data_IF_955267387777
#
_entry.id   IF_955267387777
#
_cell.length_a   1.000
_cell.length_b   1.000
_cell.length_c   1.000
_cell.angle_alpha   90.00
_cell.angle_beta   90.00
_cell.angle_gamma   90.00
#
_symmetry.space_group_name_H-M   'P 1'
#
loop_
_entity.id
_entity.type
_entity.pdbx_description
1 polymer ?
#
# COMPACT_ATOMS: atom_id res chain seq x y z
N UNK A 1 21.63 -13.26 33.82
CA UNK A 1 20.52 -11.77 33.25
C UNK A 1 19.01 -12.60 33.60
N UNK A 2 18.00 -11.90 33.85
CA UNK A 2 16.97 -11.94 34.34
C UNK A 2 16.03 -12.13 33.09
N UNK A 3 15.45 -13.27 32.69
CA UNK A 3 14.63 -12.99 31.64
C UNK A 3 13.36 -12.31 31.61
N UNK A 4 12.90 -11.25 30.69
CA UNK A 4 11.47 -10.45 30.81
C UNK A 4 10.43 -10.83 30.99
N UNK A 5 9.32 -10.56 31.91
CA UNK A 5 8.08 -11.12 32.12
C UNK A 5 7.17 -10.71 31.16
N UNK A 6 6.42 -11.74 30.53
CA UNK A 6 5.50 -12.00 29.26
C UNK A 6 4.68 -10.03 29.11
N UNK A 7 4.52 -9.55 29.88
CA UNK A 7 3.77 -8.29 29.96
C UNK A 7 4.98 -7.32 29.71
N UNK A 8 6.02 -7.18 30.40
CA UNK A 8 6.83 -6.50 29.47
C UNK A 8 7.22 -6.62 28.28
N UNK A 9 7.70 -7.54 27.46
CA UNK A 9 7.33 -7.58 26.18
C UNK A 9 6.24 -7.22 25.20
N UNK A 10 5.01 -7.19 26.07
CA UNK A 10 3.70 -6.75 25.22
C UNK A 10 4.06 -5.22 25.46
N UNK A 11 4.44 -4.59 26.19
CA UNK A 11 4.66 -3.33 26.69
C UNK A 11 5.63 -2.96 25.77
N UNK A 12 6.73 -3.48 25.48
CA UNK A 12 7.97 -2.97 24.60
C UNK A 12 7.51 -3.45 23.26
N UNK A 13 6.36 -3.92 22.75
CA UNK A 13 5.91 -4.26 21.57
C UNK A 13 5.06 -2.92 21.07
N UNK A 14 4.35 -2.69 22.54
CA UNK A 14 3.04 -1.72 22.36
C UNK A 14 3.67 -0.09 21.86
N UNK A 15 5.04 0.17 23.08
CA UNK A 15 5.89 1.25 22.44
C UNK A 15 6.26 1.82 21.09
N UNK A 16 7.28 0.27 20.64
CA UNK A 16 7.70 0.05 19.71
C UNK A 16 7.19 0.76 18.50
N UNK A 17 5.62 0.04 18.60
CA UNK A 17 4.78 0.12 17.83
C UNK A 17 4.12 1.34 18.06
N UNK A 18 3.72 2.05 18.87
CA UNK A 18 3.43 3.73 18.87
C UNK A 18 4.49 4.28 18.21
N UNK A 19 5.98 4.11 18.52
CA UNK A 19 6.70 5.35 17.98
C UNK A 19 6.74 4.78 16.07
N UNK A 20 6.47 4.06 15.80
CA UNK A 20 6.53 3.96 14.03
C UNK A 20 5.38 4.02 13.62
N UNK A 21 3.94 3.95 13.94
CA UNK A 21 2.93 4.19 13.53
C UNK A 21 1.85 4.67 14.18
N UNK A 22 2.92 5.76 15.39
CA UNK A 22 1.27 6.61 16.35
C UNK A 22 0.30 6.33 17.03
N UNK A 23 -0.83 6.87 18.03
CA UNK A 23 -2.02 5.90 18.08
C UNK A 23 -2.72 5.85 17.03
N UNK A 24 -2.05 5.18 15.80
CA UNK A 24 -3.54 4.50 15.10
C UNK A 24 -4.02 3.15 15.17
N UNK A 25 -3.62 2.72 15.66
CA UNK A 25 -4.27 0.96 15.85
C UNK A 25 -4.27 0.87 17.66
N UNK A 26 -5.47 -0.03 17.70
CA UNK A 26 -5.96 -0.67 18.57
C UNK A 26 -5.59 -1.92 19.45
N UNK A 27 -4.44 -2.26 20.50
CA UNK A 27 -4.10 -3.08 20.73
C UNK A 27 -4.85 -3.89 22.07
N UNK A 28 -6.14 -3.92 22.19
CA UNK A 28 -7.04 -4.19 23.60
C UNK A 28 -6.90 -5.43 23.17
N UNK A 29 -6.86 -6.39 22.05
CA UNK A 29 -7.14 -7.70 21.69
C UNK A 29 -6.13 -8.32 21.38
N UNK A 30 -4.81 -7.80 21.75
CA UNK A 30 -3.61 -8.08 21.23
C UNK A 30 -3.22 -9.49 22.06
N UNK A 31 -3.29 -10.65 21.75
CA UNK A 31 -2.34 -11.56 22.57
C UNK A 31 -0.69 -11.77 22.13
N UNK A 32 -0.13 -11.16 22.68
CA UNK A 32 1.80 -11.18 22.61
C UNK A 32 2.12 -12.77 22.95
N UNK A 33 2.70 -13.26 22.64
CA UNK A 33 3.26 -15.02 22.80
C UNK A 33 4.78 -14.72 22.45
N UNK A 34 4.98 -14.72 21.05
CA UNK A 34 6.42 -14.26 20.64
C UNK A 34 6.53 -13.60 19.50
N UNK A 35 7.90 -13.25 19.01
CA UNK A 35 7.76 -12.10 18.00
C UNK A 35 7.50 -12.67 16.20
N UNK A 36 7.65 -13.97 16.41
CA UNK A 36 7.26 -14.85 15.22
C UNK A 36 5.98 -15.28 15.05
N UNK A 37 5.26 -15.26 16.45
CA UNK A 37 3.69 -15.32 16.55
C UNK A 37 2.43 -14.48 15.60
N UNK A 38 1.83 -15.45 14.91
CA UNK A 38 1.02 -13.64 14.48
C UNK A 38 0.25 -12.81 15.66
N UNK A 39 -0.23 -11.84 15.23
CA UNK A 39 -1.15 -11.06 16.80
C UNK A 39 -2.02 -10.62 15.64
N UNK A 40 -3.68 -10.59 16.63
CA UNK A 40 -4.50 -9.28 16.08
C UNK A 40 -4.08 -8.22 16.53
N UNK A 41 -4.40 -6.86 15.72
CA UNK A 41 -4.05 -5.73 15.69
C UNK A 41 -5.28 -4.99 14.93
N UNK A 42 -6.28 -4.58 15.25
CA UNK A 42 -7.43 -3.22 15.44
C UNK A 42 -7.10 -2.23 14.42
N UNK A 43 -7.16 -1.66 13.38
CA UNK A 43 -7.57 -1.03 12.86
C UNK A 43 -8.87 0.25 12.70
N UNK A 44 -8.57 1.15 13.27
CA UNK A 44 -10.11 1.69 13.34
C UNK A 44 -10.94 2.09 12.20
N UNK A 45 -10.37 1.91 11.12
CA UNK A 45 -10.70 1.98 9.67
C UNK A 45 -11.55 1.21 8.91
N UNK A 46 -10.70 -0.15 9.39
CA UNK A 46 -10.86 -1.31 8.48
C UNK A 46 -10.44 -2.53 9.25
N UNK A 47 -10.95 -2.03 10.67
CA UNK A 47 -10.96 -3.57 11.22
C UNK A 47 -9.65 -4.52 11.51
N UNK A 48 -9.74 -5.88 12.35
CA UNK A 48 -9.02 -6.93 12.79
C UNK A 48 -8.30 -7.07 11.37
N UNK A 49 -6.85 -6.93 11.96
CA UNK A 49 -5.86 -8.12 10.86
C UNK A 49 -4.42 -8.14 11.60
N UNK A 50 -4.21 -9.83 11.01
CA UNK A 50 -2.91 -10.62 12.03
C UNK A 50 -1.40 -9.92 11.32
N UNK A 51 -0.77 -9.85 11.62
CA UNK A 51 0.68 -9.86 11.46
C UNK A 51 1.31 -10.57 12.19
N UNK A 52 2.85 -10.86 12.25
CA UNK A 52 3.60 -11.21 12.86
C UNK A 52 4.37 -9.42 13.68
N UNK A 53 4.67 -10.07 14.79
CA UNK A 53 5.53 -8.24 15.70
C UNK A 53 6.81 -8.08 14.78
N UNK A 54 7.37 -9.29 14.28
CA UNK A 54 8.66 -9.44 13.73
C UNK A 54 8.78 -8.46 12.66
N UNK A 55 7.78 -8.70 11.71
CA UNK A 55 6.91 -7.83 10.24
C UNK A 55 6.82 -6.62 10.85
N UNK A 56 5.64 -6.91 11.65
CA UNK A 56 5.42 -5.38 12.16
C UNK A 56 6.60 -4.35 12.43
N UNK A 57 7.16 -4.43 13.10
CA UNK A 57 8.28 -4.12 13.73
C UNK A 57 9.69 -3.40 12.79
N UNK A 58 9.77 -4.73 11.83
CA UNK A 58 10.53 -4.18 10.05
C UNK A 58 11.05 -3.02 10.15
N UNK A 59 12.08 -2.28 10.20
CA UNK A 59 12.88 -0.88 9.95
C UNK A 59 12.79 -1.11 8.53
N UNK A 60 12.96 -1.84 7.44
CA UNK A 60 12.98 -2.06 6.15
C UNK A 60 11.82 -1.69 5.47
N UNK A 61 10.64 -2.03 6.17
CA UNK A 61 9.41 -1.83 5.24
C UNK A 61 8.00 -1.37 6.22
N UNK A 62 6.91 -0.84 6.11
CA UNK A 62 6.09 -0.26 7.31
C UNK A 62 4.99 -1.26 6.69
N UNK A 63 5.15 -2.34 7.38
CA UNK A 63 3.93 -3.45 7.24
C UNK A 63 2.82 -2.98 8.48
N UNK A 64 1.57 -2.28 7.70
CA UNK A 64 0.44 -2.08 8.87
C UNK A 64 -0.71 -2.32 8.05
N UNK A 65 -1.99 -2.09 8.28
CA UNK A 65 -3.15 -2.48 7.81
C UNK A 65 -2.84 -2.22 6.37
N UNK A 66 -3.64 -3.20 5.40
CA UNK A 66 -2.96 -3.37 4.02
C UNK A 66 -3.88 -2.81 3.28
N UNK A 67 -5.38 -2.84 3.42
CA UNK A 67 -6.43 -1.21 3.08
C UNK A 67 -5.68 0.16 2.96
N UNK A 68 -5.66 0.77 4.61
CA UNK A 68 -4.44 2.11 4.57
C UNK A 68 -3.37 2.00 3.81
N UNK A 69 -2.60 1.30 3.43
CA UNK A 69 -1.60 1.01 2.99
C UNK A 69 -1.85 1.29 1.12
N UNK A 70 -2.58 0.72 1.10
CA UNK A 70 -3.53 0.72 -0.58
C UNK A 70 -3.98 2.18 -1.12
N UNK A 71 -4.63 2.59 -0.05
CA UNK A 71 -5.35 4.12 -0.31
C UNK A 71 -4.42 4.78 0.13
N UNK A 72 -3.42 5.00 0.43
CA UNK A 72 -1.94 5.68 0.99
C UNK A 72 -1.21 5.61 -0.60
N UNK A 73 -0.95 4.82 -1.62
CA UNK A 73 -0.62 4.62 -2.34
C UNK A 73 -1.02 5.24 -3.76
N UNK A 74 -2.76 5.16 -3.71
CA UNK A 74 -3.51 5.34 -4.55
C UNK A 74 -3.29 6.86 -4.83
N UNK A 75 -3.51 7.80 -3.36
CA UNK A 75 -3.46 9.18 -3.72
C UNK A 75 -1.89 9.82 -4.11
N UNK A 76 -0.77 9.19 -3.50
CA UNK A 76 0.40 9.39 -4.29
C UNK A 76 0.94 8.97 -5.75
N UNK A 77 -0.17 8.47 -6.41
CA UNK A 77 -0.04 8.36 -8.08
C UNK A 77 -0.95 9.17 -8.98
N UNK A 78 -2.23 9.26 -8.01
CA UNK A 78 -2.90 10.69 -8.50
C UNK A 78 -1.83 11.89 -8.57
N UNK A 79 -1.74 12.01 -7.87
CA UNK A 79 -0.39 13.71 -8.15
C UNK A 79 0.40 13.48 -9.41
N UNK A 80 0.90 12.18 -9.38
CA UNK A 80 1.41 12.03 -10.73
C UNK A 80 1.38 12.23 -11.93
N UNK A 81 -0.18 11.72 -11.67
CA UNK A 81 -1.11 11.85 -13.19
C UNK A 81 -1.28 13.15 -13.84
N UNK A 82 -1.86 14.09 -12.69
CA UNK A 82 -1.92 15.61 -12.86
C UNK A 82 -0.84 16.48 -13.35
N UNK A 83 -0.01 15.92 -12.47
CA UNK A 83 1.67 17.24 -13.44
C UNK A 83 2.18 16.14 -14.66
N UNK A 84 1.67 15.77 -15.55
CA UNK A 84 2.47 14.81 -16.58
C UNK A 84 1.40 14.97 -17.73
N UNK A 85 0.13 15.67 -17.62
CA UNK A 85 -0.23 15.57 -18.93
C UNK A 85 -0.20 17.03 -20.00
N UNK A 86 1.22 17.25 -20.02
CA UNK A 86 1.39 18.02 -21.03
C UNK A 86 1.40 17.20 -22.44
N UNK A 87 0.96 16.84 -23.40
CA UNK A 87 0.70 16.21 -24.50
C UNK A 87 1.48 16.20 -25.51
N UNK A 88 3.17 15.53 -25.01
CA UNK A 88 3.86 15.85 -25.99
C UNK A 88 3.80 14.70 -27.13
N UNK A 89 2.89 15.49 -28.08
CA UNK A 89 2.61 14.86 -29.19
C UNK A 89 3.53 14.01 -29.52
N UNK A 90 3.03 12.53 -30.37
CA UNK A 90 4.06 11.70 -30.78
C UNK A 90 4.59 12.00 -32.41
N UNK A 91 5.89 13.11 -32.44
CA UNK A 91 6.34 13.93 -33.46
C UNK A 91 7.27 12.52 -34.39
N UNK A 92 6.48 11.34 -33.86
CA UNK A 92 7.07 10.05 -34.85
C UNK A 92 6.11 9.77 -35.42
N UNK A 93 6.24 9.87 -37.20
CA UNK A 93 5.28 9.47 -38.32
C UNK A 93 5.63 7.71 -38.05
N UNK A 94 5.87 7.18 -37.58
CA UNK A 94 6.00 5.69 -37.13
C UNK A 94 4.42 5.16 -36.86
N UNK A 95 3.79 4.71 -37.39
CA UNK A 95 2.87 4.03 -37.27
C UNK A 95 2.86 2.80 -36.49
N UNK A 96 2.78 3.40 -34.89
CA UNK A 96 2.89 2.67 -34.03
C UNK A 96 1.44 2.40 -33.82
N UNK A 97 1.57 0.89 -34.52
CA UNK A 97 -0.06 0.03 -34.05
C UNK A 97 0.17 -0.87 -32.84
N UNK A 98 -0.67 0.53 -31.75
CA UNK A 98 -0.85 -0.19 -30.45
C UNK A 98 -2.18 0.72 -30.18
N UNK A 99 -3.34 0.91 -30.17
CA UNK A 99 -4.56 1.44 -29.94
C UNK A 99 -4.73 2.00 -31.01
N UNK A 100 -6.16 1.60 -31.80
CA UNK A 100 -6.72 1.99 -32.85
C UNK A 100 -7.57 3.10 -32.06
N UNK A 101 -7.35 4.70 -32.82
CA UNK A 101 -8.56 4.87 -33.09
C UNK A 101 -8.07 6.02 -34.48
N UNK A 102 -8.75 5.46 -35.72
CA UNK A 102 -8.06 5.68 -36.73
C UNK A 102 -8.19 7.36 -36.88
N UNK A 103 -7.82 8.41 -37.39
CA UNK A 103 -8.00 9.67 -37.12
C UNK A 103 -8.69 9.63 -38.84
N UNK A 104 -8.81 8.99 -39.49
CA UNK A 104 -9.88 8.88 -40.82
C UNK A 104 -10.84 7.29 -41.00
N UNK A 105 -11.82 7.43 -40.18
CA UNK A 105 -12.88 6.21 -40.40
C UNK A 105 -13.48 6.37 -41.82
N UNK A 106 -13.37 7.27 -42.43
CA UNK A 106 -14.02 7.54 -43.72
C UNK A 106 -12.91 7.04 -44.86
N UNK A 107 -11.77 6.95 -44.29
CA UNK A 107 -11.34 6.15 -45.52
C UNK A 107 -11.37 3.94 -45.27
N UNK A 108 -11.99 3.80 -44.23
CA UNK A 108 -12.05 2.34 -43.83
C UNK A 108 -13.30 1.81 -44.83
N UNK A 109 -14.02 3.56 -45.00
CA UNK A 109 -15.24 2.69 -46.10
C UNK A 109 -14.94 2.31 -47.47
N UNK A 110 -13.78 2.76 -48.21
CA UNK A 110 -13.65 3.04 -49.06
C UNK A 110 -13.09 1.32 -49.79
N UNK A 111 -12.94 0.81 -49.20
CA UNK A 111 -12.45 -0.69 -49.36
C UNK A 111 -13.29 -1.48 -49.55
N UNK A 112 -14.15 -1.13 -49.07
CA UNK A 112 -15.57 -2.23 -49.43
C UNK A 112 -16.93 -1.93 -50.73
N UNK A 113 -16.14 -1.24 -50.90
CA UNK A 113 -16.76 -0.97 -52.40
C UNK A 113 -16.01 -1.87 -53.94
#
# INVERSE_FOLDING_TARGET
MLRPSRQERANHFIEKSKLKYGERYDYSKMKYVNRTTPVEILCPEHGAFHTTPNNFLATVKKIGCPLCSRAQKAKRTQKKADEKNEVRGCGTDNFNVRGGTKQYNHLLLKVFD
#
